data_IF_199312670192
#
_entry.id   IF_199312670192
#
_cell.length_a   1.000
_cell.length_b   1.000
_cell.length_c   1.000
_cell.angle_alpha   90.00
_cell.angle_beta   90.00
_cell.angle_gamma   90.00
#
_symmetry.space_group_name_H-M   'P 1'
#
loop_
_entity.id
_entity.type
_entity.pdbx_description
1 polymer ?
#
# COMPACT_ATOMS: atom_id res chain seq x y z
N UNK A 1 -11.82 0.49 -10.53
CA UNK A 1 -12.42 -0.82 -9.35
C UNK A 1 -12.39 -0.67 -8.07
N UNK A 2 -12.83 0.35 -7.05
CA UNK A 2 -12.85 0.37 -5.78
C UNK A 2 -13.38 -0.90 -5.08
N UNK A 3 -12.90 -0.47 -3.63
CA UNK A 3 -13.38 -1.11 -2.38
C UNK A 3 -14.44 -2.60 -2.75
N UNK A 4 -15.59 -1.60 -3.41
CA UNK A 4 -17.02 -2.65 -3.30
C UNK A 4 -16.74 -3.38 -4.55
N UNK A 5 -16.09 -3.21 -6.10
CA UNK A 5 -15.80 -4.04 -6.38
C UNK A 5 -15.05 -5.05 -6.11
N UNK A 6 -14.28 -4.92 -5.37
CA UNK A 6 -13.23 -5.69 -4.95
C UNK A 6 -13.97 -6.48 -3.74
N UNK A 7 -14.53 -6.64 -2.98
CA UNK A 7 -15.55 -7.23 -2.53
C UNK A 7 -16.51 -8.48 -3.13
N UNK A 8 -17.08 -7.55 -4.22
CA UNK A 8 -18.14 -8.35 -5.06
C UNK A 8 -17.22 -9.36 -5.68
N UNK A 9 -15.95 -9.40 -6.20
CA UNK A 9 -15.03 -10.15 -6.92
C UNK A 9 -14.80 -11.16 -5.84
N UNK A 10 -14.28 -10.96 -4.60
CA UNK A 10 -13.77 -12.10 -3.73
C UNK A 10 -15.16 -12.88 -3.42
N UNK A 11 -16.65 -12.15 -3.52
CA UNK A 11 -17.36 -13.01 -2.79
C UNK A 11 -18.17 -13.73 -3.82
N UNK A 12 -17.73 -13.42 -5.03
CA UNK A 12 -18.35 -14.41 -6.23
C UNK A 12 -17.47 -15.38 -6.46
N UNK A 13 -16.06 -15.14 -6.48
CA UNK A 13 -15.24 -16.05 -6.12
C UNK A 13 -14.81 -17.27 -5.22
N UNK A 14 -15.26 -16.89 -4.08
CA UNK A 14 -15.26 -17.82 -3.16
C UNK A 14 -16.60 -18.28 -3.05
N UNK A 15 -17.72 -17.92 -3.75
CA UNK A 15 -19.28 -18.23 -3.27
C UNK A 15 -19.47 -17.81 -2.04
N UNK A 16 -19.44 -16.40 -1.50
CA UNK A 16 -19.81 -16.17 0.63
C UNK A 16 -20.39 -14.71 0.10
N UNK A 17 -21.05 -14.66 1.02
CA UNK A 17 -22.31 -13.35 0.97
C UNK A 17 -21.45 -12.18 1.31
N UNK A 18 -21.72 -11.14 0.23
CA UNK A 18 -20.76 -9.88 0.29
C UNK A 18 -20.68 -9.25 1.54
N UNK A 19 -21.78 -9.24 2.46
CA UNK A 19 -21.88 -8.91 3.74
C UNK A 19 -20.54 -9.59 4.57
N UNK A 20 -20.59 -10.18 4.42
CA UNK A 20 -19.61 -11.42 5.01
C UNK A 20 -18.19 -11.20 4.87
N UNK A 21 -17.79 -10.95 3.36
CA UNK A 21 -16.36 -10.62 2.63
C UNK A 21 -15.84 -9.02 2.81
N UNK A 22 -16.99 -8.06 3.00
CA UNK A 22 -16.91 -6.87 3.29
C UNK A 22 -16.22 -6.70 4.78
N UNK A 23 -16.63 -7.44 5.43
CA UNK A 23 -16.12 -7.29 7.18
C UNK A 23 -15.08 -7.56 7.11
N UNK A 24 -14.24 -8.96 6.15
CA UNK A 24 -13.10 -9.81 6.59
C UNK A 24 -12.28 -8.41 5.52
N UNK A 25 -12.39 -8.13 4.40
CA UNK A 25 -11.89 -7.27 3.51
C UNK A 25 -11.26 -5.94 4.90
N UNK A 26 -12.53 -5.51 5.12
CA UNK A 26 -12.02 -4.37 6.52
C UNK A 26 -11.30 -4.52 6.89
N UNK A 27 -11.11 -5.92 7.62
CA UNK A 27 -10.84 -6.31 8.73
C UNK A 27 -9.01 -6.43 8.37
N UNK A 28 -9.20 -6.88 7.44
CA UNK A 28 -7.59 -7.05 6.27
C UNK A 28 -6.83 -5.80 6.29
N UNK A 29 -7.47 -4.55 6.05
CA UNK A 29 -7.19 -3.08 5.69
C UNK A 29 -6.57 -2.40 6.94
N UNK A 30 -7.75 -2.87 7.95
CA UNK A 30 -7.78 -2.33 9.42
C UNK A 30 -6.31 -2.66 10.07
N UNK A 31 -6.07 -4.55 9.75
CA UNK A 31 -5.03 -3.99 10.27
C UNK A 31 -3.50 -4.05 9.97
N UNK A 32 -3.67 -4.32 8.48
CA UNK A 32 -2.45 -3.41 8.08
C UNK A 32 -2.08 -2.12 8.58
N UNK A 33 -3.49 -1.46 8.68
CA UNK A 33 -3.04 -0.14 8.89
C UNK A 33 -2.54 0.62 9.87
N UNK A 34 -2.92 -0.36 11.18
CA UNK A 34 -2.96 -0.45 12.98
C UNK A 34 -1.24 -1.08 12.67
N UNK A 35 -1.03 -1.88 12.00
CA UNK A 35 0.35 -2.12 12.25
C UNK A 35 1.30 -1.03 11.71
N UNK A 36 1.23 -0.46 10.32
CA UNK A 36 1.44 0.41 9.88
C UNK A 36 2.46 1.42 11.20
N UNK A 37 1.13 2.34 11.88
CA UNK A 37 0.61 2.96 12.91
C UNK A 37 2.11 2.83 14.17
N UNK A 38 2.34 1.32 14.36
CA UNK A 38 2.95 1.33 15.23
C UNK A 38 4.22 1.20 14.90
N UNK A 39 4.46 1.37 13.06
CA UNK A 39 6.12 1.07 12.60
C UNK A 39 6.29 0.02 12.47
N UNK A 40 5.79 -1.54 12.27
CA UNK A 40 5.83 -2.93 11.59
C UNK A 40 5.77 -2.60 10.00
N UNK A 41 6.50 -3.33 9.33
CA UNK A 41 6.30 -3.54 8.27
C UNK A 41 5.47 -4.70 8.14
N UNK A 42 4.67 -4.82 7.08
CA UNK A 42 3.84 -5.71 6.18
C UNK A 42 3.97 -6.40 5.33
N UNK A 43 4.16 -7.79 5.31
CA UNK A 43 4.78 -8.27 4.09
C UNK A 43 4.01 -9.38 3.89
N UNK A 44 3.42 -9.61 2.31
CA UNK A 44 2.62 -10.01 2.04
C UNK A 44 3.56 -11.21 0.64
N UNK A 45 3.55 -11.93 0.89
CA UNK A 45 4.29 -12.77 0.18
C UNK A 45 3.46 -12.90 -0.94
N UNK A 46 4.67 -12.80 -2.52
CA UNK A 46 3.47 -12.69 -3.65
C UNK A 46 2.95 -12.01 -3.94
N UNK A 47 3.14 -10.52 -3.26
CA UNK A 47 2.27 -9.74 -3.49
C UNK A 47 3.06 -8.52 -3.47
N UNK A 48 3.62 -7.74 -2.24
CA UNK A 48 4.74 -7.23 -1.75
C UNK A 48 4.23 -6.54 -0.53
N UNK A 49 4.84 -5.45 0.22
CA UNK A 49 5.07 -5.03 1.46
C UNK A 49 4.87 -3.71 1.49
N UNK A 50 3.95 -3.41 2.78
CA UNK A 50 4.05 -2.00 3.36
C UNK A 50 4.81 -1.30 4.32
N UNK A 51 5.60 -0.34 3.91
CA UNK A 51 6.61 0.12 5.20
C UNK A 51 6.33 1.45 5.30
N UNK A 52 6.82 1.94 6.49
CA UNK A 52 6.98 3.13 6.65
C UNK A 52 8.21 3.25 6.50
N UNK A 53 8.17 4.39 5.66
CA UNK A 53 9.46 5.26 5.39
C UNK A 53 9.71 6.30 6.37
N UNK A 54 10.69 6.92 7.17
CA UNK A 54 10.55 8.24 7.35
C UNK A 54 11.51 9.51 6.17
N UNK A 55 10.95 10.65 6.38
CA UNK A 55 11.27 11.87 5.33
C UNK A 55 11.74 13.12 6.46
N UNK A 56 13.02 13.32 5.99
CA UNK A 56 13.63 14.21 6.95
C UNK A 56 13.12 15.77 6.74
N UNK A 57 12.98 16.11 7.41
CA UNK A 57 12.84 17.73 7.09
C UNK A 57 13.45 18.32 6.12
N UNK A 58 13.03 19.24 5.59
CA UNK A 58 13.37 19.75 4.43
C UNK A 58 13.29 21.26 4.14
N UNK A 59 13.73 21.81 3.02
CA UNK A 59 13.02 23.10 2.64
C UNK A 59 12.68 22.69 1.33
N UNK A 60 11.14 23.73 1.32
CA UNK A 60 10.92 23.91 -0.21
C UNK A 60 10.57 25.27 -0.54
N UNK A 61 9.60 25.22 -1.58
CA UNK A 61 9.15 27.02 -1.69
C UNK A 61 8.23 26.74 -2.43
N UNK A 62 7.72 28.08 -1.57
CA UNK A 62 6.11 28.64 -1.94
C UNK A 62 6.04 29.01 -3.38
N UNK A 63 5.42 28.14 -4.13
CA UNK A 63 5.38 28.70 -5.60
C UNK A 63 4.47 29.66 -5.71
N UNK A 64 3.71 30.22 -4.90
CA UNK A 64 3.22 31.50 -5.07
C UNK A 64 3.35 32.44 -4.77
N UNK A 65 4.42 32.45 -3.44
CA UNK A 65 5.13 33.91 -3.21
C UNK A 65 6.47 33.63 -3.06
N UNK A 66 7.38 32.51 -3.66
CA UNK A 66 8.77 32.17 -4.03
C UNK A 66 9.45 32.26 -2.57
N UNK A 67 8.27 32.15 -1.97
CA UNK A 67 9.28 32.56 0.23
C UNK A 67 9.74 30.57 0.42
N UNK A 68 11.04 30.34 1.01
CA UNK A 68 11.17 29.52 1.61
C UNK A 68 10.41 28.80 2.46
N UNK A 69 9.89 27.96 2.76
CA UNK A 69 9.56 26.92 3.77
C UNK A 69 10.18 25.91 4.48
N UNK A 70 9.82 25.13 5.55
CA UNK A 70 10.22 24.17 6.08
C UNK A 70 8.74 23.50 6.04
N UNK A 71 9.53 21.72 5.02
CA UNK A 71 8.35 20.25 5.44
C UNK A 71 9.28 20.00 6.68
N UNK A 72 8.11 20.03 7.35
CA UNK A 72 8.78 18.77 8.65
C UNK A 72 9.01 17.36 8.38
N UNK A 73 9.67 16.99 9.32
CA UNK A 73 9.90 15.82 9.08
C UNK A 73 8.38 15.14 9.28
N UNK A 74 8.23 13.91 8.51
CA UNK A 74 7.28 13.32 9.09
C UNK A 74 7.40 11.43 8.52
N UNK A 75 6.74 10.69 9.33
CA UNK A 75 6.54 9.29 8.65
C UNK A 75 5.35 9.44 7.49
N UNK A 76 5.28 8.37 6.82
CA UNK A 76 4.72 8.26 5.38
C UNK A 76 4.43 6.13 5.07
N UNK A 77 3.31 6.30 4.90
CA UNK A 77 3.29 4.64 3.83
C UNK A 77 3.66 4.57 2.68
N UNK A 78 4.35 3.44 2.09
CA UNK A 78 5.07 3.40 1.15
C UNK A 78 4.90 1.16 0.96
N UNK A 79 4.35 1.72 -0.38
CA UNK A 79 4.08 0.27 -0.89
C UNK A 79 5.12 -0.15 -1.43
N UNK A 80 5.76 -1.40 -2.03
CA UNK A 80 6.80 -1.87 -2.74
C UNK A 80 6.40 -3.31 -3.27
N UNK A 81 6.28 -2.87 -4.43
CA UNK A 81 5.83 -4.20 -5.64
C UNK A 81 6.23 -5.68 -5.21
N UNK A 82 6.16 -6.49 -5.32
CA UNK A 82 6.80 -7.68 -5.15
C UNK A 82 7.11 -8.56 -6.94
N UNK A 83 7.86 -9.16 -6.96
CA UNK A 83 8.29 -9.40 -8.28
C UNK A 83 7.10 -10.35 -8.98
N UNK A 84 6.21 -10.93 -8.26
CA UNK A 84 4.88 -11.72 -8.75
C UNK A 84 3.78 -10.88 -9.39
N UNK A 85 3.89 -9.68 -8.67
CA UNK A 85 2.68 -8.95 -9.34
C UNK A 85 3.22 -7.55 -9.91
N UNK A 86 4.69 -7.40 -9.96
CA UNK A 86 5.00 -6.62 -11.14
C UNK A 86 5.06 -8.04 -12.67
N UNK A 87 5.88 -9.23 -12.32
CA UNK A 87 5.02 -9.98 -13.81
C UNK A 87 3.93 -9.49 -13.85
N UNK A 88 3.07 -10.04 -13.51
CA UNK A 88 1.41 -9.98 -13.51
C UNK A 88 1.33 -8.41 -14.42
N UNK A 89 1.55 -7.95 -13.83
CA UNK A 89 1.28 -6.68 -14.18
C UNK A 89 2.08 -6.05 -15.52
N UNK A 90 3.32 -6.65 -15.93
CA UNK A 90 3.75 -6.51 -17.10
C UNK A 90 3.70 -7.44 -18.05
N UNK A 91 3.75 -8.11 -17.64
CA UNK A 91 3.37 -9.35 -18.71
C UNK A 91 4.46 -9.41 -19.45
N UNK A 92 5.63 -9.67 -18.44
CA UNK A 92 7.00 -10.16 -18.63
C UNK A 92 7.57 -10.40 -17.54
N UNK A 93 8.50 -11.58 -18.02
CA UNK A 93 9.83 -12.34 -17.00
C UNK A 93 10.11 -10.78 -16.28
N UNK A 94 10.30 -10.77 -15.25
CA UNK A 94 11.20 -9.32 -14.42
C UNK A 94 12.47 -10.44 -13.60
N UNK A 95 13.72 -9.63 -13.77
CA UNK A 95 14.50 -10.52 -12.92
C UNK A 95 14.02 -10.41 -11.40
N UNK A 96 14.97 -11.10 -10.57
CA UNK A 96 14.40 -11.08 -8.99
C UNK A 96 15.28 -10.13 -8.80
N UNK A 97 15.35 -9.19 -9.27
CA UNK A 97 15.96 -7.54 -8.48
C UNK A 97 15.08 -7.15 -7.52
N UNK A 98 13.84 -7.84 -7.19
CA UNK A 98 13.34 -7.05 -6.19
C UNK A 98 13.63 -7.82 -4.66
N UNK A 99 13.10 -7.23 -4.53
CA UNK A 99 13.14 -7.05 -3.25
C UNK A 99 11.75 -7.36 -3.13
N UNK A 100 11.42 -7.60 -2.37
CA UNK A 100 10.52 -7.83 -1.38
C UNK A 100 10.63 -8.21 -0.42
#
# INVERSE_FOLDING_TARGET
MRKQDLIDAVAAQQNLPKRQVGMVVDAVFNAIRDAMAEGEKVTLTGFGSFEVVHRNEREGRNPRTGKTITIAARKAPQFRAGSELKRAVSGEEIGDDDDE
#
